data_IF_718486033190
#
_entry.id   IF_718486033190
#
_cell.length_a   1.000
_cell.length_b   1.000
_cell.length_c   1.000
_cell.angle_alpha   90.00
_cell.angle_beta   90.00
_cell.angle_gamma   90.00
#
_symmetry.space_group_name_H-M   'P 1'
#
loop_
_entity.id
_entity.type
_entity.pdbx_description
1 polymer ?
#
# COMPACT_ATOMS: atom_id res chain seq x y z
N UNK A 1 61.55 9.06 -54.77
CA UNK A 1 62.19 7.63 -53.88
C UNK A 1 61.09 7.20 -53.14
N UNK A 2 60.61 6.32 -53.64
CA UNK A 2 60.98 4.49 -53.27
C UNK A 2 61.90 5.08 -51.37
N UNK A 3 61.24 4.10 -50.33
CA UNK A 3 60.62 3.00 -50.39
C UNK A 3 59.36 2.72 -49.67
N UNK A 4 58.40 2.08 -49.05
CA UNK A 4 58.11 0.57 -49.48
C UNK A 4 58.79 -0.51 -48.62
N UNK A 5 57.19 -0.97 -47.70
CA UNK A 5 57.38 -2.17 -46.84
C UNK A 5 58.19 -3.04 -45.87
N UNK A 6 58.55 -3.19 -45.08
CA UNK A 6 58.33 -4.67 -44.50
C UNK A 6 57.44 -5.53 -43.64
N UNK A 7 57.20 -6.34 -43.64
CA UNK A 7 56.31 -7.20 -42.53
C UNK A 7 57.33 -8.58 -42.51
N UNK A 8 56.76 -9.13 -41.13
CA UNK A 8 57.35 -10.26 -40.35
C UNK A 8 57.04 -10.24 -38.82
N UNK A 9 55.77 -11.12 -38.44
CA UNK A 9 55.55 -12.02 -38.54
C UNK A 9 56.08 -13.07 -37.20
N UNK A 10 55.84 -13.57 -36.06
CA UNK A 10 55.94 -14.91 -34.70
C UNK A 10 55.28 -14.32 -33.93
N UNK A 11 54.26 -15.75 -33.02
CA UNK A 11 53.97 -16.64 -32.13
C UNK A 11 53.90 -15.99 -31.21
N UNK A 12 52.70 -16.01 -30.42
CA UNK A 12 52.33 -17.39 -30.02
C UNK A 12 52.78 -17.83 -28.22
N UNK A 13 52.35 -17.28 -27.42
CA UNK A 13 51.93 -18.20 -26.60
C UNK A 13 50.96 -17.70 -25.55
N UNK A 14 49.64 -19.03 -26.07
CA UNK A 14 48.15 -19.14 -24.73
C UNK A 14 48.80 -19.57 -23.34
N UNK A 15 48.49 -19.07 -21.86
CA UNK A 15 47.98 -20.04 -21.18
C UNK A 15 46.86 -19.38 -20.23
N UNK A 16 45.69 -20.59 -20.28
CA UNK A 16 44.46 -20.77 -20.08
C UNK A 16 44.82 -21.62 -18.62
N UNK A 17 44.36 -20.88 -17.60
CA UNK A 17 44.09 -21.15 -16.29
C UNK A 17 42.83 -21.93 -15.95
N UNK A 18 42.83 -23.25 -16.27
CA UNK A 18 41.78 -23.95 -15.84
C UNK A 18 41.24 -24.13 -14.43
N UNK A 19 40.30 -24.02 -14.18
CA UNK A 19 39.99 -24.19 -12.65
C UNK A 19 38.89 -24.62 -12.91
N UNK A 20 39.07 -26.14 -12.56
CA UNK A 20 38.27 -26.96 -12.35
C UNK A 20 37.01 -27.16 -11.02
N UNK A 21 35.83 -27.12 -11.41
CA UNK A 21 34.69 -27.32 -10.64
C UNK A 21 34.69 -29.07 -10.10
N UNK A 22 34.99 -28.84 -8.44
CA UNK A 22 35.10 -30.20 -8.19
C UNK A 22 33.30 -30.32 -7.76
N UNK A 23 32.64 -31.51 -7.83
CA UNK A 23 30.95 -31.61 -7.49
C UNK A 23 31.28 -32.39 -5.95
N UNK A 24 31.14 -31.74 -5.26
CA UNK A 24 30.63 -32.56 -3.66
C UNK A 24 28.89 -33.07 -3.86
N UNK A 25 28.93 -34.00 -3.71
CA UNK A 25 27.28 -34.92 -3.31
C UNK A 25 27.26 -34.53 -1.99
N UNK A 26 26.88 -34.59 -1.03
CA UNK A 26 26.15 -34.84 0.26
C UNK A 26 24.73 -35.42 0.49
N UNK A 27 25.43 -36.95 0.98
CA UNK A 27 24.14 -37.91 1.41
C UNK A 27 23.07 -37.51 1.99
N UNK A 28 21.59 -37.66 1.88
CA UNK A 28 21.02 -37.95 2.89
C UNK A 28 21.21 -38.83 4.17
N UNK A 29 20.90 -38.27 4.97
CA UNK A 29 21.01 -39.28 6.30
C UNK A 29 19.76 -39.16 6.85
N UNK A 30 18.90 -39.61 7.32
CA UNK A 30 17.96 -40.17 8.48
C UNK A 30 18.44 -40.70 9.43
N UNK A 31 17.89 -40.18 11.05
CA UNK A 31 17.84 -40.75 12.37
C UNK A 31 16.63 -40.49 12.78
N UNK A 32 15.79 -41.36 12.62
CA UNK A 32 14.76 -41.38 13.85
C UNK A 32 15.27 -42.32 14.89
N UNK A 33 14.80 -41.17 16.24
CA UNK A 33 14.66 -42.57 17.20
C UNK A 33 13.18 -42.11 17.96
N UNK A 34 12.65 -42.96 18.42
CA UNK A 34 11.18 -42.59 19.17
C UNK A 34 11.36 -42.37 20.77
N UNK A 35 10.64 -41.98 21.61
CA UNK A 35 10.44 -42.40 22.41
C UNK A 35 9.25 -42.10 22.88
N UNK A 36 7.69 -42.52 23.37
CA UNK A 36 6.85 -43.16 24.00
C UNK A 36 6.78 -41.75 25.08
N UNK A 37 5.12 -41.65 25.87
CA UNK A 37 4.91 -42.27 27.13
C UNK A 37 3.34 -41.46 26.47
N UNK A 38 2.19 -42.52 27.09
CA UNK A 38 0.96 -42.61 26.92
C UNK A 38 0.99 -41.92 28.54
N UNK A 39 -0.60 -40.89 28.99
CA UNK A 39 -1.50 -40.72 30.01
C UNK A 39 -3.20 -40.90 29.51
N UNK A 40 -3.71 -41.56 29.74
CA UNK A 40 -5.33 -41.54 30.10
C UNK A 40 -6.00 -40.64 31.21
N UNK A 41 -6.66 -39.63 31.32
CA UNK A 41 -7.80 -40.75 31.91
C UNK A 41 -9.07 -39.52 31.86
N UNK A 42 -10.44 -39.85 31.80
CA UNK A 42 -11.50 -39.12 32.03
C UNK A 42 -12.14 -38.00 32.74
N UNK A 43 -12.84 -36.94 32.51
CA UNK A 43 -12.94 -36.22 33.61
C UNK A 43 -14.32 -35.50 32.99
N UNK A 44 -15.85 -35.55 33.56
CA UNK A 44 -17.03 -35.30 32.89
C UNK A 44 -16.84 -33.51 33.29
N UNK A 45 -18.03 -33.40 32.76
CA UNK A 45 -19.32 -31.95 33.11
C UNK A 45 -18.27 -30.72 32.87
N UNK A 46 -19.32 -29.53 32.06
CA UNK A 46 -20.00 -28.52 32.53
C UNK A 46 -20.56 -27.96 31.27
N UNK A 47 -22.11 -27.84 30.55
CA UNK A 47 -22.53 -26.75 29.82
C UNK A 47 -22.25 -25.35 29.61
N UNK A 48 -21.85 -24.73 28.76
CA UNK A 48 -21.73 -23.25 28.82
C UNK A 48 -21.08 -22.62 27.60
N UNK A 49 -22.73 -21.82 26.91
CA UNK A 49 -22.50 -21.27 25.52
C UNK A 49 -21.68 -19.84 26.01
N UNK A 50 -20.91 -19.72 25.31
CA UNK A 50 -19.85 -18.14 25.28
C UNK A 50 -20.98 -17.26 24.71
N UNK A 51 -21.19 -16.12 25.31
CA UNK A 51 -21.83 -15.35 25.09
C UNK A 51 -21.29 -14.38 24.80
N UNK A 52 -20.38 -13.83 23.50
CA UNK A 52 -19.49 -12.52 23.50
C UNK A 52 -19.89 -11.35 24.10
N UNK A 53 -19.24 -10.62 24.96
CA UNK A 53 -19.71 -9.38 25.78
C UNK A 53 -19.26 -8.31 24.42
N UNK A 54 -19.73 -7.56 24.08
CA UNK A 54 -19.83 -6.32 23.50
C UNK A 54 -19.64 -5.43 24.22
N UNK A 55 -19.16 -4.21 23.39
CA UNK A 55 -18.55 -3.18 23.81
C UNK A 55 -19.16 -2.18 24.64
N UNK A 56 -20.70 -2.29 24.84
CA UNK A 56 -21.73 -1.29 25.23
C UNK A 56 -22.07 -1.62 26.91
N UNK A 57 -21.30 -2.57 27.37
CA UNK A 57 -22.02 -3.05 29.03
C UNK A 57 -21.09 -2.19 30.22
N UNK A 58 -20.12 -1.01 29.47
CA UNK A 58 -19.63 -0.36 30.56
C UNK A 58 -19.49 1.03 30.50
N UNK A 59 -20.60 1.30 30.32
CA UNK A 59 -21.01 2.92 30.96
C UNK A 59 -22.62 3.34 31.44
N UNK A 60 -22.65 2.05 32.62
CA UNK A 60 -23.94 2.18 33.76
C UNK A 60 -23.39 3.27 34.94
N UNK A 61 -23.89 4.84 34.31
CA UNK A 61 -24.42 5.42 35.62
C UNK A 61 -26.22 5.87 35.95
N UNK A 62 -26.21 5.49 36.90
CA UNK A 62 -27.27 4.96 37.68
C UNK A 62 -28.31 6.73 37.51
N UNK A 63 -29.56 6.65 37.14
CA UNK A 63 -30.67 7.47 37.37
C UNK A 63 -31.77 6.87 37.53
N UNK A 64 -32.25 6.63 38.70
CA UNK A 64 -33.65 6.18 38.74
C UNK A 64 -34.91 6.11 38.05
N UNK A 65 -35.53 5.27 38.85
CA UNK A 65 -36.69 4.27 37.59
C UNK A 65 -38.03 5.54 37.61
N UNK A 66 -38.59 5.73 36.85
CA UNK A 66 -40.51 6.02 36.96
C UNK A 66 -40.88 5.52 35.68
N UNK A 67 -41.50 4.17 35.48
CA UNK A 67 -42.75 3.39 34.55
C UNK A 67 -43.33 4.01 34.03
N UNK A 68 -44.09 3.54 32.80
CA UNK A 68 -45.61 2.86 32.26
C UNK A 68 -45.20 2.56 31.00
N UNK A 69 -45.67 1.81 31.17
CA UNK A 69 -46.22 0.58 30.03
C UNK A 69 -46.16 0.67 28.36
N UNK A 70 -45.49 -0.41 27.91
CA UNK A 70 -45.72 -0.96 26.73
C UNK A 70 -46.78 -0.06 25.52
N UNK A 71 -46.49 -0.03 24.68
CA UNK A 71 -46.99 -0.26 22.92
C UNK A 71 -45.76 -0.77 21.77
N UNK A 72 -46.97 -2.16 21.30
CA UNK A 72 -45.91 -2.55 20.15
C UNK A 72 -45.96 -1.69 18.99
N UNK A 73 -45.17 -1.42 18.71
CA UNK A 73 -44.86 -0.36 17.22
C UNK A 73 -44.69 -1.22 15.80
N UNK A 74 -45.51 -1.46 14.96
CA UNK A 74 -45.28 -2.07 13.58
C UNK A 74 -44.24 -1.77 13.13
N UNK A 75 -43.48 -2.70 12.39
CA UNK A 75 -42.57 -2.13 11.23
C UNK A 75 -43.80 -1.03 10.26
N UNK A 76 -43.27 -0.08 9.91
CA UNK A 76 -43.54 0.46 9.12
C UNK A 76 -42.30 0.93 8.19
N UNK A 77 -43.31 0.28 6.99
CA UNK A 77 -42.13 -0.06 5.39
C UNK A 77 -42.07 1.30 4.90
N UNK A 78 -41.15 2.14 4.88
CA UNK A 78 -40.88 3.03 4.01
C UNK A 78 -40.50 2.44 2.81
N UNK A 79 -41.48 3.20 1.63
CA UNK A 79 -41.19 2.48 0.10
C UNK A 79 -40.41 3.77 0.00
N UNK A 80 -39.29 3.32 -0.80
CA UNK A 80 -38.39 3.90 -1.53
C UNK A 80 -39.26 4.74 -2.92
N UNK A 81 -39.41 5.81 -2.82
CA UNK A 81 -39.48 6.40 -4.22
C UNK A 81 -38.65 6.80 -5.13
N UNK A 82 -39.01 6.41 -6.50
CA UNK A 82 -37.92 5.94 -7.29
C UNK A 82 -37.37 7.27 -7.85
N UNK A 83 -35.86 7.67 -8.12
CA UNK A 83 -35.14 8.53 -8.51
C UNK A 83 -34.77 9.54 -7.82
N UNK A 84 -33.07 9.85 -7.44
CA UNK A 84 -31.88 10.60 -8.43
C UNK A 84 -30.87 9.79 -8.39
N UNK A 85 -30.46 9.56 -9.86
CA UNK A 85 -28.99 9.08 -9.14
C UNK A 85 -28.20 10.58 -9.34
N UNK A 86 -28.22 10.60 -7.82
CA UNK A 86 -27.16 12.00 -7.26
C UNK A 86 -25.70 12.25 -7.86
N UNK A 87 -25.35 11.95 -9.13
CA UNK A 87 -24.32 12.33 -9.86
C UNK A 87 -23.51 13.51 -9.25
N UNK A 88 -22.65 13.24 -8.18
CA UNK A 88 -21.60 14.09 -7.71
C UNK A 88 -21.19 15.32 -8.44
N UNK A 89 -21.45 16.21 -8.22
CA UNK A 89 -21.08 17.39 -9.04
C UNK A 89 -20.17 18.09 -7.98
N UNK A 90 -18.88 18.32 -8.68
CA UNK A 90 -17.74 19.39 -8.14
C UNK A 90 -18.06 20.40 -7.62
N UNK A 91 -18.80 21.28 -8.01
CA UNK A 91 -19.42 22.52 -7.95
C UNK A 91 -20.72 22.64 -6.88
N UNK A 92 -20.93 22.29 -7.06
CA UNK A 92 -21.83 21.67 -5.42
C UNK A 92 -21.25 21.21 -4.38
N UNK A 93 -20.45 20.72 -4.53
CA UNK A 93 -19.57 20.03 -3.33
C UNK A 93 -18.84 21.38 -2.23
N UNK A 94 -18.14 21.97 -3.41
CA UNK A 94 -17.03 22.90 -3.65
C UNK A 94 -17.65 23.89 -2.75
N UNK A 95 -18.95 24.26 -3.22
CA UNK A 95 -20.40 25.09 -2.44
C UNK A 95 -20.54 24.62 -0.53
N UNK A 96 -20.42 23.42 -0.39
CA UNK A 96 -20.40 23.15 0.81
C UNK A 96 -19.17 22.96 2.13
N UNK A 97 -18.55 23.03 1.10
CA UNK A 97 -17.23 22.76 2.06
C UNK A 97 -16.72 24.71 2.20
N UNK A 98 -16.49 24.62 4.08
CA UNK A 98 -15.45 25.67 4.53
C UNK A 98 -14.60 26.04 4.01
N UNK A 99 -14.25 27.34 3.95
CA UNK A 99 -13.09 27.80 3.69
C UNK A 99 -11.42 27.01 3.91
N UNK A 100 -11.78 26.68 5.13
CA UNK A 100 -10.73 25.71 5.75
C UNK A 100 -10.56 24.76 4.80
N UNK A 101 -11.66 23.83 4.39
CA UNK A 101 -11.79 22.61 3.24
C UNK A 101 -11.48 22.75 2.09
N UNK A 102 -11.79 24.26 1.39
CA UNK A 102 -11.23 24.47 0.11
C UNK A 102 -10.17 25.07 0.17
N UNK A 103 -9.36 25.09 1.22
CA UNK A 103 -7.66 25.44 1.34
C UNK A 103 -7.38 23.79 1.07
N UNK A 104 -7.45 23.08 2.06
CA UNK A 104 -6.92 21.66 2.25
C UNK A 104 -7.13 21.36 0.69
N UNK A 105 -8.48 21.35 -0.36
CA UNK A 105 -8.64 20.85 -1.19
C UNK A 105 -7.51 21.34 -2.33
N UNK A 106 -7.52 22.89 -2.00
CA UNK A 106 -6.53 23.22 -3.51
C UNK A 106 -5.34 22.87 -3.15
N UNK A 107 -4.93 22.33 -1.70
CA UNK A 107 -3.02 22.24 -1.40
C UNK A 107 -2.85 21.05 -1.86
N UNK A 108 -3.91 20.40 -1.93
CA UNK A 108 -3.89 18.75 -2.07
C UNK A 108 -3.88 18.70 -3.62
N UNK A 109 -4.67 19.36 -4.44
CA UNK A 109 -4.54 19.63 -6.12
C UNK A 109 -2.93 20.17 -6.67
N UNK A 110 -2.48 20.48 -5.82
CA UNK A 110 -1.43 21.16 -6.14
C UNK A 110 -0.08 20.27 -5.72
N UNK A 111 -0.22 19.93 -4.93
CA UNK A 111 0.78 18.87 -3.71
C UNK A 111 0.61 17.79 -5.29
N UNK A 112 -0.55 17.22 -5.02
CA UNK A 112 -0.54 16.35 -5.66
C UNK A 112 -0.19 16.23 -7.60
N UNK A 113 -0.28 18.00 -8.43
CA UNK A 113 0.09 18.23 -9.25
C UNK A 113 1.99 17.53 -9.52
N UNK A 114 2.32 18.13 -8.03
CA UNK A 114 4.15 18.32 -8.08
C UNK A 114 4.12 16.63 -8.65
N UNK A 115 3.80 15.70 -7.89
CA UNK A 115 4.04 14.30 -8.04
C UNK A 115 3.73 13.69 -9.45
N UNK A 116 4.28 14.17 -10.67
CA UNK A 116 4.32 14.09 -11.82
C UNK A 116 4.74 12.85 -12.15
N UNK A 117 5.45 12.31 -11.27
CA UNK A 117 5.85 10.95 -11.10
C UNK A 117 5.51 9.98 -10.80
N UNK A 118 4.37 9.26 -10.76
CA UNK A 118 4.27 8.40 -9.75
C UNK A 118 4.74 6.67 -10.03
N UNK A 119 5.57 6.46 -8.53
CA UNK A 119 6.44 4.82 -9.00
C UNK A 119 5.56 4.10 -7.66
N UNK A 120 5.00 4.63 -6.77
CA UNK A 120 4.70 4.18 -5.22
C UNK A 120 2.86 4.87 -5.14
N UNK A 121 2.46 3.84 -4.43
CA UNK A 121 1.08 4.26 -4.24
C UNK A 121 0.94 3.97 -2.56
N UNK A 122 0.63 4.88 -1.77
CA UNK A 122 0.26 4.62 -0.38
C UNK A 122 -1.25 5.30 -0.13
N UNK A 123 -2.36 3.85 0.14
CA UNK A 123 -3.63 4.29 -0.23
C UNK A 123 -3.91 3.97 1.95
N UNK A 124 -4.30 5.97 2.23
CA UNK A 124 -5.02 5.75 3.56
C UNK A 124 -5.98 5.91 3.51
N UNK A 125 -6.92 5.85 4.69
CA UNK A 125 -8.33 5.60 4.84
C UNK A 125 -8.66 7.17 4.70
N UNK A 126 -8.90 8.04 5.78
CA UNK A 126 -9.63 9.51 6.12
C UNK A 126 -8.15 10.17 6.67
N UNK A 127 -8.34 11.72 5.91
CA UNK A 127 -7.99 12.71 6.59
C UNK A 127 -7.82 12.34 8.38
N UNK A 128 -6.09 13.42 8.72
CA UNK A 128 -6.45 13.65 10.42
C UNK A 128 -7.18 14.14 10.42
N UNK A 129 -8.39 14.70 11.75
CA UNK A 129 -9.96 14.89 12.24
C UNK A 129 -9.37 16.29 12.90
N UNK A 130 -7.93 16.08 13.48
CA UNK A 130 -6.84 16.87 14.69
C UNK A 130 -7.01 18.50 14.09
N UNK A 131 -7.51 20.11 14.72
CA UNK A 131 -6.61 21.02 14.37
C UNK A 131 -5.40 21.03 13.42
N UNK A 132 -5.43 21.37 12.47
CA UNK A 132 -3.93 21.92 11.63
C UNK A 132 -3.04 20.65 11.49
N UNK A 133 -3.80 19.18 11.58
CA UNK A 133 -2.83 17.53 11.41
C UNK A 133 -3.35 17.38 10.01
N UNK A 134 -4.23 17.30 9.14
CA UNK A 134 -4.41 17.23 7.59
C UNK A 134 -3.68 18.46 7.18
N UNK A 135 -3.27 18.12 6.01
CA UNK A 135 -2.56 18.89 4.77
C UNK A 135 -2.47 18.21 3.23
N UNK A 136 -3.63 17.38 3.22
CA UNK A 136 -3.23 16.46 1.78
C UNK A 136 -2.45 15.29 1.36
N UNK A 137 -2.14 15.16 2.68
CA UNK A 137 -0.99 14.24 2.52
C UNK A 137 -1.01 13.01 3.47
N UNK A 138 -1.48 11.42 2.65
CA UNK A 138 -2.04 10.48 4.16
C UNK A 138 -0.80 10.08 4.74
N UNK A 139 -0.96 9.97 5.83
CA UNK A 139 -0.06 9.73 6.94
C UNK A 139 0.70 10.90 7.59
N UNK A 140 0.74 12.09 6.52
CA UNK A 140 1.87 13.01 6.98
C UNK A 140 0.82 14.61 7.38
N UNK A 141 1.59 15.02 8.24
CA UNK A 141 1.20 16.32 9.46
C UNK A 141 2.58 17.41 9.24
N UNK A 142 1.83 18.81 9.03
CA UNK A 142 2.46 19.48 8.81
C UNK A 142 3.74 19.83 9.91
N UNK A 143 5.38 20.43 9.48
CA UNK A 143 6.46 20.32 10.96
C UNK A 143 5.80 21.19 12.36
N UNK A 144 5.81 21.09 13.14
CA UNK A 144 5.81 21.12 13.94
C UNK A 144 4.35 21.01 14.72
N UNK A 145 3.65 19.99 14.41
CA UNK A 145 2.82 19.15 14.67
C UNK A 145 3.25 18.02 15.33
N UNK A 146 2.30 17.35 16.39
CA UNK A 146 3.14 16.44 16.72
C UNK A 146 2.42 14.92 16.06
N UNK A 147 4.17 14.33 15.96
CA UNK A 147 3.91 12.83 15.04
C UNK A 147 2.56 12.43 15.47
N UNK A 148 1.26 11.85 14.21
CA UNK A 148 0.45 10.74 14.84
C UNK A 148 0.88 9.26 15.51
N UNK A 149 0.56 8.55 16.27
CA UNK A 149 0.89 7.16 16.19
C UNK A 149 0.67 6.47 14.71
N UNK A 150 0.26 6.18 14.18
CA UNK A 150 0.34 5.42 12.97
C UNK A 150 1.58 6.18 12.33
N UNK A 151 1.86 6.98 12.63
CA UNK A 151 2.95 7.70 11.55
C UNK A 151 4.41 7.29 12.26
N UNK A 152 4.14 7.39 13.73
CA UNK A 152 5.73 6.81 14.42
C UNK A 152 6.10 5.01 14.54
N UNK A 153 4.56 4.57 13.96
CA UNK A 153 4.69 2.88 13.53
C UNK A 153 5.19 2.90 11.95
N UNK A 154 4.73 3.83 11.03
CA UNK A 154 5.84 3.85 10.09
C UNK A 154 7.64 4.31 9.94
N UNK A 155 7.35 4.95 11.31
CA UNK A 155 8.61 5.24 11.01
C UNK A 155 9.66 4.29 12.10
N UNK A 156 8.90 3.06 12.64
CA UNK A 156 9.58 1.86 13.36
C UNK A 156 9.81 1.09 12.50
N UNK A 157 8.56 0.59 11.73
CA UNK A 157 8.80 -0.06 10.21
C UNK A 157 10.17 0.12 9.12
N UNK A 158 10.27 1.54 8.88
CA UNK A 158 11.33 1.95 8.37
C UNK A 158 12.65 1.75 8.85
N UNK A 159 12.89 2.17 10.68
CA UNK A 159 13.88 1.59 10.87
C UNK A 159 14.07 0.38 11.15
N UNK A 160 13.36 -0.89 10.81
CA UNK A 160 13.64 -1.91 10.99
C UNK A 160 14.56 -2.43 9.30
N UNK A 161 13.74 -2.06 8.55
CA UNK A 161 13.84 -2.72 7.44
C UNK A 161 15.19 -1.74 6.80
N UNK A 162 15.49 -0.54 7.32
CA UNK A 162 16.56 0.55 6.92
C UNK A 162 17.28 1.26 8.27
N UNK A 163 18.46 0.49 8.44
CA UNK A 163 19.08 0.44 9.80
C UNK A 163 19.79 1.47 9.82
N UNK A 164 20.33 2.60 8.78
CA UNK A 164 20.70 4.12 8.53
C UNK A 164 19.50 4.89 8.67
N UNK A 165 18.03 4.53 8.67
CA UNK A 165 16.91 5.33 8.74
C UNK A 165 17.43 6.34 10.25
N UNK A 166 16.94 7.35 10.51
CA UNK A 166 17.34 7.88 11.85
C UNK A 166 15.53 8.93 11.99
N UNK A 167 14.56 8.37 12.37
CA UNK A 167 13.33 8.75 12.43
C UNK A 167 13.27 11.07 12.77
N UNK A 168 12.43 11.35 11.82
CA UNK A 168 13.06 12.88 11.98
C UNK A 168 11.84 13.52 13.04
N UNK A 169 12.19 14.10 13.71
CA UNK A 169 11.67 15.09 14.82
C UNK A 169 10.19 15.84 13.81
N UNK A 170 9.70 15.60 13.07
CA UNK A 170 8.19 16.18 12.13
C UNK A 170 7.39 14.72 11.39
N UNK A 171 6.56 15.05 11.37
CA UNK A 171 5.64 14.40 10.75
C UNK A 171 5.19 15.12 9.13
N UNK A 172 6.23 15.61 8.47
CA UNK A 172 6.08 16.13 7.13
C UNK A 172 6.61 14.80 6.24
N UNK A 173 5.50 14.31 5.22
CA UNK A 173 6.85 13.35 4.09
C UNK A 173 6.16 14.21 2.43
N UNK A 174 6.46 15.48 2.69
CA UNK A 174 6.32 16.10 0.89
C UNK A 174 7.88 15.42 0.62
N UNK A 175 8.50 15.32 1.38
CA UNK A 175 9.65 14.81 0.39
C UNK A 175 9.18 13.31 -0.40
N UNK A 176 8.90 12.86 0.05
CA UNK A 176 8.20 11.16 -0.73
C UNK A 176 6.99 11.64 -1.96
N UNK A 177 6.59 12.51 -1.57
CA UNK A 177 5.35 12.81 -2.64
C UNK A 177 6.95 13.45 -4.07
N UNK A 178 7.44 14.21 -3.45
CA UNK A 178 8.32 15.08 -4.22
C UNK A 178 9.45 13.38 -4.92
N UNK A 179 9.72 12.46 -4.39
CA UNK A 179 9.74 11.39 -4.99
C UNK A 179 9.30 10.31 -5.15
N UNK A 180 7.92 10.70 -5.77
CA UNK A 180 7.23 10.14 -6.90
C UNK A 180 5.77 9.13 -5.51
N UNK A 181 6.04 9.20 -4.73
CA UNK A 181 5.08 8.70 -3.79
C UNK A 181 3.90 9.61 -3.53
N UNK A 182 2.41 8.81 -4.30
CA UNK A 182 1.21 9.38 -4.46
C UNK A 182 1.19 8.47 -2.88
N UNK A 183 0.48 9.70 -1.96
CA UNK A 183 -0.07 9.68 -0.60
C UNK A 183 -1.70 9.80 -0.73
N UNK A 184 -1.95 8.75 -1.23
CA UNK A 184 -3.80 9.43 -1.40
C UNK A 184 -4.42 8.52 -0.18
N UNK A 185 -5.44 9.58 0.44
CA UNK A 185 -7.01 9.24 1.17
C UNK A 185 -7.49 8.54 0.28
N UNK A 186 -8.49 7.36 0.60
CA UNK A 186 -10.16 7.07 0.16
C UNK A 186 -11.23 8.21 0.36
N UNK A 187 -11.13 8.97 1.63
CA UNK A 187 -11.63 10.07 1.78
C UNK A 187 -10.98 11.53 1.97
N UNK A 188 -11.50 12.32 1.30
CA UNK A 188 -10.26 13.52 0.96
C UNK A 188 -10.59 14.97 2.63
N UNK A 189 -11.82 14.74 3.11
CA UNK A 189 -12.23 15.54 3.66
C UNK A 189 -13.39 15.02 4.82
N UNK A 190 -12.67 15.06 6.64
CA UNK A 190 -13.23 14.82 7.32
C UNK A 190 -13.82 16.27 8.27
N UNK A 191 -14.72 15.54 9.10
CA UNK A 191 -15.24 17.06 10.12
C UNK A 191 -14.38 17.05 11.36
N UNK A 192 -14.21 17.97 12.19
CA UNK A 192 -12.88 18.10 12.83
C UNK A 192 -13.82 17.79 14.63
N UNK A 193 -13.11 16.40 14.41
CA UNK A 193 -13.17 15.58 15.82
C UNK A 193 -14.01 14.49 15.78
N UNK A 194 -14.77 14.05 14.29
CA UNK A 194 -15.59 12.93 13.67
C UNK A 194 -14.57 12.38 12.88
N UNK A 195 -14.16 11.04 13.10
CA UNK A 195 -13.32 10.13 12.26
C UNK A 195 -14.27 9.59 11.28
N UNK A 196 -14.05 9.80 9.87
CA UNK A 196 -15.00 8.97 8.94
C UNK A 196 -15.69 9.51 8.58
N UNK A 197 -16.35 10.92 9.58
CA UNK A 197 -17.73 11.62 8.95
C UNK A 197 -18.43 11.40 7.43
N UNK A 198 -17.21 11.81 7.19
CA UNK A 198 -17.23 11.77 5.38
C UNK A 198 -17.37 10.49 4.43
N UNK A 199 -17.28 9.41 5.12
CA UNK A 199 -16.99 8.18 4.21
C UNK A 199 -18.46 7.94 3.64
N UNK A 200 -18.34 7.16 2.18
CA UNK A 200 -19.28 7.05 1.75
C UNK A 200 -20.25 8.01 1.57
N UNK A 201 -19.17 9.49 0.98
CA UNK A 201 -20.22 10.63 0.52
C UNK A 201 -19.89 10.66 -0.53
N UNK A 202 -18.82 10.06 -1.50
CA UNK A 202 -18.80 9.98 -2.79
C UNK A 202 -17.15 10.90 -3.16
N UNK A 203 -16.09 10.78 -2.07
CA UNK A 203 -15.50 10.80 -2.21
C UNK A 203 -14.28 9.37 -2.76
N UNK A 204 -14.91 8.30 -2.12
CA UNK A 204 -14.36 6.90 -2.46
C UNK A 204 -14.35 6.95 -4.60
N UNK A 205 -15.41 7.29 -5.03
CA UNK A 205 -15.81 7.69 -6.68
C UNK A 205 -14.78 8.09 -7.14
N UNK A 206 -14.72 9.47 -6.62
CA UNK A 206 -13.60 10.24 -7.29
C UNK A 206 -12.16 9.91 -6.92
N UNK A 207 -11.19 9.64 -5.65
CA UNK A 207 -10.19 8.76 -5.46
C UNK A 207 -10.03 7.56 -6.53
N UNK A 208 -11.60 6.37 -6.32
CA UNK A 208 -11.46 5.44 -7.75
C UNK A 208 -10.82 6.06 -9.00
N UNK A 209 -11.17 7.02 -9.52
CA UNK A 209 -10.67 7.09 -10.88
C UNK A 209 -9.54 7.52 -10.45
N UNK A 210 -8.71 8.52 -9.45
CA UNK A 210 -7.48 8.78 -9.24
C UNK A 210 -6.87 7.52 -9.50
N UNK A 211 -7.28 6.12 -8.99
CA UNK A 211 -6.29 4.78 -9.21
C UNK A 211 -6.62 4.27 -10.35
N UNK A 212 -7.78 4.68 -11.23
CA UNK A 212 -7.92 4.11 -12.79
C UNK A 212 -6.54 5.14 -13.64
N UNK A 213 -6.83 6.61 -13.11
CA UNK A 213 -5.31 7.28 -13.84
C UNK A 213 -4.28 6.46 -13.39
N UNK A 214 -3.80 6.57 -12.58
CA UNK A 214 -2.36 5.91 -12.10
C UNK A 214 -2.29 4.40 -12.88
N UNK A 215 -3.31 3.59 -12.40
CA UNK A 215 -3.13 2.56 -13.10
C UNK A 215 -2.78 2.28 -14.80
N UNK A 216 -3.54 3.58 -15.22
CA UNK A 216 -3.07 3.75 -16.92
C UNK A 216 -2.02 4.38 -17.05
N UNK A 217 -1.60 5.69 -16.39
CA UNK A 217 -0.12 6.29 -17.23
C UNK A 217 0.80 6.17 -15.24
N UNK A 218 0.70 5.47 -14.63
CA UNK A 218 1.63 5.58 -13.39
C UNK A 218 3.19 4.98 -14.03
N UNK A 219 4.28 5.43 -13.87
CA UNK A 219 5.57 5.16 -14.38
C UNK A 219 5.54 5.40 -15.53
N UNK A 220 5.50 6.39 -15.57
CA UNK A 220 5.92 7.20 -17.68
C UNK A 220 6.78 7.44 -17.78
N UNK A 221 7.56 7.93 -16.57
CA UNK A 221 8.84 8.73 -16.37
C UNK A 221 10.34 7.64 -16.07
N UNK A 222 9.69 6.43 -15.88
CA UNK A 222 11.12 4.85 -15.57
C UNK A 222 11.48 4.59 -16.88
N UNK A 223 12.59 4.71 -17.17
CA UNK A 223 13.31 4.33 -17.54
C UNK A 223 13.24 2.42 -18.47
N UNK A 224 12.42 2.40 -19.11
CA UNK A 224 12.25 1.04 -19.69
C UNK A 224 13.40 0.34 -19.80
N UNK A 225 14.43 0.08 -19.21
CA UNK A 225 15.59 -1.26 -19.46
C UNK A 225 15.06 -2.53 -19.82
N UNK A 226 13.57 -3.01 -19.56
CA UNK A 226 13.30 -4.08 -19.46
C UNK A 226 12.73 -4.53 -20.55
N UNK A 227 12.76 -5.39 -21.28
CA UNK A 227 12.15 -6.41 -22.60
C UNK A 227 10.38 -6.25 -22.18
N UNK A 228 10.40 -6.34 -20.94
CA UNK A 228 8.95 -6.02 -20.52
C UNK A 228 7.82 -4.69 -20.26
N UNK A 229 7.35 -4.33 -21.65
CA UNK A 229 6.88 -3.16 -22.15
C UNK A 229 5.57 -2.73 -21.12
N UNK A 230 5.30 -3.53 -19.92
CA UNK A 230 4.41 -3.32 -18.51
C UNK A 230 4.89 -1.82 -18.10
N UNK A 231 4.49 -0.58 -18.30
CA UNK A 231 4.85 0.07 -17.15
C UNK A 231 4.00 -0.02 -15.85
N UNK A 232 4.36 -0.86 -14.94
CA UNK A 232 4.35 -1.20 -13.73
C UNK A 232 4.11 0.10 -12.60
N UNK A 233 3.68 0.03 -11.48
CA UNK A 233 4.31 1.02 -10.66
C UNK A 233 3.95 -0.28 -9.39
N UNK A 234 4.36 0.42 -8.24
CA UNK A 234 3.76 -0.43 -6.28
C UNK A 234 2.69 0.28 -5.86
N UNK A 235 1.61 0.03 -5.40
CA UNK A 235 0.73 -0.39 -4.29
C UNK A 235 1.30 -0.78 -3.01
N UNK A 236 0.94 0.37 -2.05
CA UNK A 236 1.41 -0.16 -0.43
C UNK A 236 -0.27 -0.32 -0.11
N UNK A 237 -1.14 -1.08 0.47
CA UNK A 237 -2.33 -1.31 0.49
C UNK A 237 -2.77 -1.76 2.37
N UNK A 238 -2.50 -0.81 2.99
CA UNK A 238 -2.45 -1.35 4.82
C UNK A 238 -3.47 -0.99 4.81
N UNK A 239 -4.18 -2.49 5.65
CA UNK A 239 -6.21 -2.34 6.37
C UNK A 239 -6.82 -2.68 5.19
N UNK A 240 -7.71 -3.67 5.43
CA UNK A 240 -8.86 -4.08 4.36
C UNK A 240 -9.46 -2.96 3.59
N UNK A 241 -9.79 -1.42 3.88
CA UNK A 241 -10.34 -0.59 3.14
C UNK A 241 -9.24 -0.47 2.25
N UNK A 242 -7.96 -0.09 2.25
CA UNK A 242 -7.26 0.09 1.46
C UNK A 242 -6.70 -1.22 0.46
N UNK A 243 -6.80 -2.16 0.81
CA UNK A 243 -7.04 -3.89 0.09
C UNK A 243 -8.02 -3.85 -0.90
N UNK A 244 -8.89 -3.61 -0.45
CA UNK A 244 -10.12 -3.51 -1.43
C UNK A 244 -10.02 -2.05 -2.70
N UNK A 245 -9.39 -1.41 -2.38
CA UNK A 245 -9.07 -0.36 -3.87
C UNK A 245 -8.25 -0.75 -4.82
N UNK A 246 -7.18 -1.46 -4.38
CA UNK A 246 -6.33 -2.34 -4.98
C UNK A 246 -6.88 -3.70 -5.99
N UNK A 247 -7.75 -4.11 -5.55
CA UNK A 247 -8.59 -5.12 -6.07
C UNK A 247 -8.85 -5.09 -7.93
N UNK A 248 -9.23 -3.89 -8.21
CA UNK A 248 -9.19 -3.79 -9.35
C UNK A 248 -8.02 -3.58 -10.34
N UNK A 249 -6.74 -2.87 -10.08
CA UNK A 249 -5.44 -2.95 -10.49
C UNK A 249 -5.01 -4.77 -10.25
N UNK A 250 -5.19 -5.65 -9.21
CA UNK A 250 -4.84 -6.39 -9.13
C UNK A 250 -5.38 -7.83 -10.08
N UNK A 251 -5.08 -6.81 -11.22
CA UNK A 251 -5.64 -7.78 -12.16
C UNK A 251 -4.49 -8.52 -13.02
N UNK A 252 -4.41 -9.53 -13.60
CA UNK A 252 -3.52 -10.27 -14.43
C UNK A 252 -3.57 -10.20 -15.95
N UNK A 253 -3.26 -9.46 -16.75
CA UNK A 253 -3.32 -8.99 -17.68
C UNK A 253 -2.64 -9.83 -18.70
N UNK A 254 -2.71 -10.15 -20.49
CA UNK A 254 -2.39 -10.70 -21.24
C UNK A 254 -1.68 -9.70 -21.43
N UNK A 255 0.30 -9.96 -21.46
CA UNK A 255 1.21 -9.27 -21.87
C UNK A 255 1.01 -9.34 -23.21
N UNK A 256 1.59 -8.14 -24.17
CA UNK A 256 1.62 -8.06 -25.57
C UNK A 256 2.44 -9.23 -26.45
N UNK A 257 1.69 -9.27 -27.19
CA UNK A 257 1.76 -10.73 -28.26
C UNK A 257 3.43 -10.80 -28.13
N UNK A 258 4.03 -11.99 -28.01
CA UNK A 258 5.31 -12.40 -28.42
C UNK A 258 5.72 -12.69 -29.50
N UNK A 259 5.67 -11.50 -30.72
CA UNK A 259 5.58 -12.26 -32.20
C UNK A 259 7.02 -12.84 -32.14
N UNK A 260 7.52 -13.97 -32.22
CA UNK A 260 8.50 -14.44 -32.57
C UNK A 260 7.82 -14.84 -34.08
N UNK A 261 9.03 -14.56 -35.08
CA UNK A 261 8.57 -15.08 -36.54
C UNK A 261 9.04 -16.11 -36.89
N UNK A 262 9.01 -17.16 -35.78
CA UNK A 262 9.41 -18.67 -36.10
C UNK A 262 7.87 -19.35 -35.45
N UNK A 263 7.06 -18.65 -34.52
CA UNK A 263 6.26 -19.58 -33.60
C UNK A 263 5.26 -19.52 -34.11
N UNK A 264 4.63 -20.76 -34.55
CA UNK A 264 2.97 -20.87 -35.06
C UNK A 264 2.32 -20.67 -33.99
N UNK A 265 2.75 -20.74 -32.28
CA UNK A 265 1.78 -21.00 -31.13
C UNK A 265 1.81 -19.20 -30.62
N UNK A 266 0.80 -18.68 -30.79
CA UNK A 266 0.46 -17.22 -29.50
C UNK A 266 0.70 -17.37 -28.57
N UNK A 267 1.69 -17.81 -27.74
CA UNK A 267 2.10 -17.92 -26.37
C UNK A 267 1.83 -16.33 -25.41
N UNK A 268 0.98 -15.94 -25.06
CA UNK A 268 0.45 -15.09 -24.21
C UNK A 268 1.33 -14.91 -22.66
N UNK A 269 1.90 -14.63 -22.29
CA UNK A 269 2.59 -14.49 -20.98
C UNK A 269 1.77 -13.97 -19.98
N UNK A 270 0.90 -14.24 -19.06
CA UNK A 270 -0.21 -13.68 -18.23
C UNK A 270 1.14 -13.16 -17.13
N UNK A 271 0.50 -11.79 -16.76
CA UNK A 271 1.61 -11.17 -15.79
C UNK A 271 0.73 -9.87 -15.54
N UNK A 272 1.38 -9.55 -13.67
CA UNK A 272 0.66 -8.42 -13.50
C UNK A 272 1.29 -7.20 -13.00
N UNK A 273 0.47 -6.08 -14.04
CA UNK A 273 1.65 -5.09 -14.29
C UNK A 273 1.71 -4.46 -13.18
N UNK A 274 0.83 -4.33 -11.86
CA UNK A 274 1.93 -3.80 -10.55
C UNK A 274 2.07 -4.70 -9.84
N UNK A 275 2.87 -3.99 -8.83
CA UNK A 275 3.17 -4.54 -7.41
C UNK A 275 2.28 -4.27 -6.19
N UNK A 276 1.62 -5.36 -5.74
CA UNK A 276 0.83 -4.89 -4.98
C UNK A 276 0.90 -5.40 -3.73
N UNK A 277 1.61 -4.77 -2.06
CA UNK A 277 1.67 -5.21 -0.86
C UNK A 277 0.51 -4.92 -0.18
N UNK A 278 0.26 -5.77 0.43
CA UNK A 278 -0.94 -5.55 1.44
C UNK A 278 -0.67 -6.21 2.86
N UNK A 279 -1.04 -5.38 4.10
CA UNK A 279 -0.81 -5.71 5.35
C UNK A 279 -1.72 -4.80 6.00
N UNK A 280 -1.46 -5.58 7.33
CA UNK A 280 -2.46 -4.95 8.42
C UNK A 280 -2.13 -3.09 8.17
N UNK A 281 -3.06 -2.46 9.08
CA UNK A 281 -2.88 -0.68 9.11
C UNK A 281 -1.82 -0.31 10.05
N UNK A 282 -0.89 0.89 9.76
CA UNK A 282 -0.03 1.12 10.96
C UNK A 282 -0.71 1.82 12.37
N UNK A 283 -1.87 1.65 12.31
CA UNK A 283 -2.62 2.02 13.61
C UNK A 283 -2.19 1.25 15.22
N UNK A 284 -2.10 1.72 16.04
CA UNK A 284 -1.27 1.00 17.24
C UNK A 284 -2.57 0.10 17.52
N UNK A 285 -3.63 -0.04 16.92
CA UNK A 285 -4.79 -1.02 17.18
C UNK A 285 -4.14 -2.33 16.46
N UNK A 286 -3.54 -2.69 15.44
CA UNK A 286 -3.40 -3.30 14.02
C UNK A 286 -2.28 -3.55 13.83
N UNK A 287 -0.68 -2.66 14.33
CA UNK A 287 -0.02 -2.59 13.73
C UNK A 287 0.98 -3.76 14.13
N UNK A 288 0.61 -4.14 15.08
CA UNK A 288 1.43 -6.00 15.67
C UNK A 288 1.29 -7.03 15.04
N UNK A 289 -0.66 -6.64 14.18
CA UNK A 289 -1.30 -7.67 13.27
C UNK A 289 -0.89 -8.04 12.19
N UNK A 290 0.20 -7.34 11.84
CA UNK A 290 1.12 -8.04 10.68
C UNK A 290 1.58 -6.42 9.64
N UNK A 291 1.13 -5.60 10.05
CA UNK A 291 1.98 -4.13 9.32
C UNK A 291 3.73 -4.24 10.23
N UNK A 292 3.65 -4.23 11.34
CA UNK A 292 5.37 -4.75 11.67
C UNK A 292 5.86 -6.27 10.99
N UNK A 293 7.30 -5.61 10.22
CA UNK A 293 8.01 -6.36 10.28
C UNK A 293 7.47 -7.10 8.39
N UNK A 294 6.45 -6.16 8.19
CA UNK A 294 5.90 -6.70 6.53
C UNK A 294 7.35 -6.37 5.53
N UNK A 295 7.96 -5.33 5.45
CA UNK A 295 8.64 -5.35 4.92
C UNK A 295 8.99 -4.61 3.37
N UNK A 296 8.21 -3.96 3.50
CA UNK A 296 6.77 -3.13 1.90
C UNK A 296 8.11 -2.12 1.88
N UNK A 297 8.96 -1.26 2.42
CA UNK A 297 9.79 -0.42 2.18
C UNK A 297 10.51 -0.96 1.12
N UNK A 298 11.15 -2.05 1.46
CA UNK A 298 12.63 -2.45 0.77
C UNK A 298 12.00 -3.41 -0.62
N UNK A 299 10.57 -3.84 -0.01
CA UNK A 299 10.13 -4.98 -1.53
C UNK A 299 9.62 -3.81 -2.09
N UNK A 300 9.66 -2.73 -2.41
CA UNK A 300 8.58 -2.09 -3.24
C UNK A 300 10.43 -1.43 -3.74
N UNK A 301 11.30 -1.31 -3.46
CA UNK A 301 12.70 -0.89 -3.80
C UNK A 301 13.33 -1.73 -4.68
N UNK A 302 13.27 -3.01 -3.78
CA UNK A 302 13.85 -3.95 -4.83
C UNK A 302 12.98 -4.25 -6.25
N UNK A 303 11.73 -4.46 -6.36
CA UNK A 303 11.42 -4.18 -7.42
C UNK A 303 11.14 -3.38 -8.68
N UNK A 304 11.21 -1.98 -8.09
CA UNK A 304 11.35 -0.90 -8.87
C UNK A 304 12.86 -1.06 -9.58
N UNK A 305 13.59 -1.53 -8.44
CA UNK A 305 15.07 -1.44 -9.35
C UNK A 305 15.43 -2.70 -10.04
N UNK A 306 14.88 -3.64 -9.95
CA UNK A 306 14.87 -4.84 -10.59
C UNK A 306 14.49 -4.80 -12.10
N UNK A 307 12.80 -3.67 -12.21
CA UNK A 307 12.07 -3.85 -13.36
C UNK A 307 12.51 -2.13 -14.12
N UNK A 308 13.67 -1.19 -13.41
CA UNK A 308 13.62 -0.24 -14.07
C UNK A 308 15.32 0.54 -13.77
N UNK A 309 16.07 0.00 -13.12
CA UNK A 309 17.41 0.45 -12.63
C UNK A 309 17.08 1.40 -11.45
N UNK A 310 18.62 1.68 -10.79
CA UNK A 310 18.75 2.42 -9.38
C UNK A 310 17.80 3.43 -9.65
N UNK A 311 17.98 4.40 -10.41
CA UNK A 311 17.31 5.64 -10.61
C UNK A 311 15.96 5.47 -9.58
N UNK A 312 15.05 4.71 -10.21
CA UNK A 312 13.50 4.04 -9.62
C UNK A 312 13.69 4.10 -8.13
N UNK A 313 14.79 4.05 -7.55
CA UNK A 313 14.42 3.95 -6.09
C UNK A 313 13.80 5.37 -5.42
N UNK A 314 12.90 4.53 -4.22
CA UNK A 314 12.55 5.59 -3.74
C UNK A 314 13.56 5.68 -2.66
N UNK A 315 13.94 7.26 -1.82
CA UNK A 315 14.65 7.01 -0.91
C UNK A 315 13.56 7.56 0.45
N UNK A 316 13.25 6.43 1.08
CA UNK A 316 12.18 6.57 2.02
C UNK A 316 12.95 7.28 3.62
N UNK A 317 14.14 7.10 3.48
CA UNK A 317 15.50 7.81 4.74
C UNK A 317 15.40 9.56 4.57
N UNK A 318 14.94 9.78 3.27
CA UNK A 318 15.00 11.65 3.12
C UNK A 318 13.97 11.94 3.50
N UNK A 319 13.63 12.55 5.15
CA UNK A 319 12.45 12.82 5.55
C UNK A 319 13.09 13.84 5.94
#
# INVERSE_FOLDING_TARGET
MKQAKKAASGSKEDTAVTTTVETAVIAEEEDADTKDANLEAAGTTATGKKRQRTLMDMFGGTVTTTSTSSRSAKKAKLENEPGVEDSFSVSAYETELSDEERDLLALECETMGKSCRVRVVIIGQDPYHGPGQAHGLSFSVPQGITIPPSLRNIYKEIKAEYPEFTAPAHGNLTSWAENGVLLLNTCLTVKAGAAGSHSNRGWETFTDKIVDVVDKYGGTDLSTNSTDHTRGIVFLAWGAWAAKRVTKVDKVRPSRLLISAKATIHRYRLQKKHLILRSAHPSPFSARNGFFGNGHFKKANDWLVEKYGPDARVNWCNL
#
